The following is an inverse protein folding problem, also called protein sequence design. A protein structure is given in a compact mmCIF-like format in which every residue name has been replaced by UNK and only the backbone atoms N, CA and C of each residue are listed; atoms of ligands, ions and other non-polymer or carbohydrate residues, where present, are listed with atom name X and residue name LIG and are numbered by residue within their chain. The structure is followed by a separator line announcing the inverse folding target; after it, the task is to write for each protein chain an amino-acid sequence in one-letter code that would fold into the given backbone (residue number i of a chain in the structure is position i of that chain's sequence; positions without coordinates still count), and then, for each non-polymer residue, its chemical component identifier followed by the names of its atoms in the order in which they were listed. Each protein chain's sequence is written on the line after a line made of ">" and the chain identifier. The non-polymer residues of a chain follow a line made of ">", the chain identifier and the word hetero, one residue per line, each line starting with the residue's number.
data_IF_293831865387
#
_entry.id   IF_293831865387
#
_cell.length_a   1.000
_cell.length_b   1.000
_cell.length_c   1.000
_cell.angle_alpha   90.00
_cell.angle_beta   90.00
_cell.angle_gamma   90.00
#
_symmetry.space_group_name_H-M   'P 1'
#
loop_
_entity.id
_entity.type
_entity.pdbx_description
1 polymer ?
#
# COMPACT_ATOMS: atom_id res chain seq x y z
N UNK A 1 12.16 -22.70 37.19
CA UNK A 1 11.70 -20.76 36.41
C UNK A 1 11.99 -20.52 35.31
N UNK A 2 12.07 -21.30 34.24
CA UNK A 2 12.52 -21.70 33.05
C UNK A 2 11.87 -20.43 32.15
N UNK A 3 12.77 -19.74 31.48
CA UNK A 3 12.69 -18.49 30.44
C UNK A 3 11.60 -18.47 29.79
N UNK A 4 10.72 -17.87 29.90
CA UNK A 4 9.40 -17.51 28.67
C UNK A 4 9.60 -16.82 28.19
N UNK A 5 10.47 -15.69 28.09
CA UNK A 5 11.34 -14.60 27.03
C UNK A 5 11.99 -15.02 26.05
N UNK A 6 12.79 -16.37 26.31
CA UNK A 6 13.63 -17.14 25.10
C UNK A 6 12.35 -18.15 23.81
N UNK A 7 11.43 -18.36 24.40
CA UNK A 7 10.63 -19.10 23.77
C UNK A 7 9.64 -17.69 22.87
N UNK A 8 9.70 -16.38 23.01
CA UNK A 8 8.21 -15.38 22.60
C UNK A 8 8.82 -14.79 21.68
N UNK A 9 10.72 -14.37 21.91
CA UNK A 9 11.62 -13.95 20.40
C UNK A 9 11.34 -13.97 19.24
N UNK A 10 11.04 -15.61 18.52
CA UNK A 10 10.60 -15.98 17.28
C UNK A 10 9.07 -15.64 16.98
N UNK A 11 8.49 -15.57 18.08
CA UNK A 11 7.15 -14.57 18.07
C UNK A 11 6.86 -13.69 17.42
N UNK A 12 7.64 -13.07 18.12
CA UNK A 12 7.70 -11.45 18.06
C UNK A 12 8.43 -10.97 16.43
N UNK A 13 9.44 -11.79 15.80
CA UNK A 13 10.03 -11.69 14.85
C UNK A 13 9.45 -12.62 13.51
N UNK A 14 8.65 -13.34 13.47
CA UNK A 14 7.32 -13.71 12.65
C UNK A 14 6.70 -12.28 12.91
N UNK A 15 5.72 -11.94 13.51
CA UNK A 15 5.05 -10.91 13.06
C UNK A 15 5.68 -9.68 12.80
N UNK A 16 6.74 -9.09 12.94
CA UNK A 16 7.61 -7.91 12.28
C UNK A 16 7.78 -8.37 10.42
N UNK A 17 7.97 -9.61 10.28
CA UNK A 17 8.10 -10.28 8.82
C UNK A 17 6.80 -10.40 8.54
N UNK A 18 5.94 -10.40 9.03
CA UNK A 18 4.70 -10.43 8.05
C UNK A 18 4.06 -9.40 8.16
N UNK A 19 4.25 -8.18 9.12
CA UNK A 19 4.06 -6.58 9.01
C UNK A 19 4.68 -6.01 7.76
N UNK A 20 6.16 -6.72 7.45
CA UNK A 20 6.80 -6.65 6.48
C UNK A 20 6.43 -7.09 5.12
N UNK A 21 5.90 -8.35 4.96
CA UNK A 21 5.06 -8.67 4.04
C UNK A 21 4.05 -8.13 3.47
N UNK A 22 2.88 -7.99 4.76
CA UNK A 22 1.90 -6.85 4.05
C UNK A 22 1.95 -5.38 3.63
N UNK A 23 2.74 -4.97 4.36
CA UNK A 23 3.45 -3.53 3.33
C UNK A 23 4.04 -4.01 2.36
N UNK A 24 5.05 -5.01 1.66
CA UNK A 24 5.63 -5.35 0.75
C UNK A 24 5.05 -5.07 -0.48
N UNK A 25 3.52 -5.80 0.08
CA UNK A 25 2.45 -6.29 -1.03
C UNK A 25 1.74 -4.78 -1.22
N UNK A 26 1.50 -3.88 -0.02
CA UNK A 26 0.85 -2.62 -0.77
C UNK A 26 1.59 -1.88 -1.32
N UNK A 27 3.29 -2.19 -0.99
CA UNK A 27 3.77 -1.08 -1.88
C UNK A 27 4.04 -1.65 -3.28
N UNK A 28 3.80 -2.63 -3.48
CA UNK A 28 3.98 -3.59 -5.04
C UNK A 28 2.72 -2.73 -5.87
N UNK A 29 2.05 -3.12 -4.69
CA UNK A 29 0.23 -2.34 -5.55
C UNK A 29 0.24 -0.39 -6.12
N UNK A 30 1.11 -0.04 -5.04
CA UNK A 30 1.38 1.47 -4.72
C UNK A 30 1.97 1.76 -5.72
N UNK A 31 3.15 1.51 -5.60
CA UNK A 31 4.23 2.36 -6.31
C UNK A 31 4.03 1.95 -7.73
N UNK A 32 3.91 0.52 -8.21
CA UNK A 32 3.15 0.12 -9.45
C UNK A 32 1.78 1.26 -9.91
N UNK A 33 0.97 1.53 -9.23
CA UNK A 33 0.39 2.19 -10.02
C UNK A 33 0.56 4.14 -9.82
N UNK A 34 1.75 4.39 -8.84
CA UNK A 34 2.34 5.92 -8.96
C UNK A 34 3.46 5.44 -10.36
N UNK A 35 3.97 4.81 -10.70
CA UNK A 35 5.01 4.73 -11.55
C UNK A 35 4.18 4.87 -13.48
N UNK A 36 2.86 4.51 -13.51
CA UNK A 36 1.97 4.30 -14.04
C UNK A 36 0.92 5.04 -14.87
N UNK A 37 0.25 6.49 -13.61
CA UNK A 37 -0.47 6.71 -13.49
C UNK A 37 -0.42 7.80 -14.20
N UNK A 38 0.61 8.57 -13.88
CA UNK A 38 1.02 10.02 -14.76
C UNK A 38 0.93 9.36 -16.59
N UNK A 39 1.22 8.87 -16.63
CA UNK A 39 1.50 8.07 -18.72
C UNK A 39 -0.03 7.61 -18.76
N UNK A 40 -0.44 6.88 -18.02
CA UNK A 40 -2.22 6.12 -18.51
C UNK A 40 -3.15 7.70 -18.45
N UNK A 41 -2.98 8.14 -17.31
CA UNK A 41 -4.23 9.37 -17.85
C UNK A 41 -3.68 10.45 -18.81
N UNK A 42 -2.39 10.35 -19.33
CA UNK A 42 -1.77 11.43 -20.60
C UNK A 42 -1.69 10.44 -21.76
N UNK A 43 -2.20 8.83 -22.38
CA UNK A 43 -2.94 8.48 -23.40
C UNK A 43 -4.16 8.55 -23.35
N UNK A 44 -5.10 8.92 -22.17
CA UNK A 44 -6.14 8.95 -22.19
C UNK A 44 -6.52 10.31 -22.32
N UNK A 45 -5.84 11.41 -23.37
CA UNK A 45 -5.81 12.52 -23.50
C UNK A 45 -5.65 13.36 -22.45
N UNK A 46 -5.55 13.36 -21.18
CA UNK A 46 -6.02 13.83 -19.97
C UNK A 46 -4.47 15.04 -19.91
N UNK A 47 -4.79 16.29 -19.64
CA UNK A 47 -3.92 17.42 -19.91
C UNK A 47 -2.96 17.40 -18.26
N UNK A 48 -1.58 17.93 -18.66
CA UNK A 48 -1.25 17.66 -17.76
C UNK A 48 -1.27 18.45 -16.53
N UNK A 49 -1.70 19.64 -16.58
CA UNK A 49 -2.29 20.56 -15.59
C UNK A 49 -3.54 19.21 -14.37
N UNK A 50 -4.12 19.19 -14.89
CA UNK A 50 -5.41 18.08 -14.47
C UNK A 50 -4.55 16.95 -14.06
N UNK A 51 -3.47 16.79 -14.78
CA UNK A 51 -2.85 15.46 -14.02
C UNK A 51 -1.91 15.13 -12.47
N UNK A 52 -1.17 16.94 -12.95
CA UNK A 52 -0.77 17.59 -11.29
C UNK A 52 -1.95 17.91 -10.22
N UNK A 53 -2.57 18.40 -10.99
CA UNK A 53 -3.81 18.69 -9.89
C UNK A 53 -4.40 17.38 -8.98
N UNK A 54 -4.69 16.47 -9.85
CA UNK A 54 -5.01 15.31 -8.93
C UNK A 54 -4.13 14.63 -7.77
N UNK A 55 -2.47 14.64 -8.34
CA UNK A 55 -1.96 13.73 -7.78
C UNK A 55 -1.20 15.06 -6.46
N UNK A 56 -1.37 16.65 -6.82
CA UNK A 56 -1.22 17.59 -5.59
C UNK A 56 -2.40 17.51 -4.18
N UNK A 57 -3.45 17.58 -5.00
CA UNK A 57 -4.75 17.28 -4.15
C UNK A 57 -4.55 15.93 -3.30
N UNK A 58 -4.30 14.54 -3.81
CA UNK A 58 -3.74 13.24 -3.41
C UNK A 58 -2.73 13.33 -2.57
N UNK A 59 -1.94 14.17 -2.75
CA UNK A 59 -1.08 14.40 -1.78
C UNK A 59 -1.04 14.74 -0.43
N UNK A 60 -1.78 16.13 -0.58
CA UNK A 60 -2.54 17.10 0.66
C UNK A 60 -3.10 16.17 1.25
N UNK A 61 -4.28 15.56 0.77
CA UNK A 61 -5.12 14.65 1.26
C UNK A 61 -4.89 13.49 1.97
N UNK A 62 -3.49 12.68 1.82
CA UNK A 62 -2.73 11.72 1.95
C UNK A 62 -2.00 12.10 3.01
N UNK A 63 -1.59 13.17 3.54
CA UNK A 63 -0.90 13.35 4.61
C UNK A 63 -1.46 14.35 5.86
N UNK A 64 -2.80 15.02 5.08
CA UNK A 64 -3.53 16.13 5.73
C UNK A 64 -4.36 14.64 6.78
N UNK A 65 -5.40 13.64 6.03
CA UNK A 65 -5.82 12.49 6.46
C UNK A 65 -5.04 11.41 7.18
N UNK A 66 -3.43 11.73 7.35
CA UNK A 66 -2.86 10.69 7.81
C UNK A 66 -2.64 11.15 9.38
N UNK A 67 -2.64 12.47 9.66
CA UNK A 67 -2.53 13.24 10.78
C UNK A 67 -4.01 12.81 11.92
N UNK A 68 -5.13 12.92 10.53
CA UNK A 68 -6.54 12.70 11.60
C UNK A 68 -6.82 10.89 11.78
N UNK A 69 -6.22 10.39 11.06
CA UNK A 69 -6.24 8.92 11.22
C UNK A 69 -5.36 8.72 12.00
N UNK A 70 -3.92 9.57 12.05
CA UNK A 70 -3.42 9.26 13.56
C UNK A 70 -4.32 8.55 15.35
N UNK A 71 -4.66 10.03 15.28
CA UNK A 71 -5.41 10.78 16.36
C UNK A 71 -6.32 9.74 16.40
N UNK A 72 -6.87 9.57 15.35
CA UNK A 72 -8.89 8.90 15.53
C UNK A 72 -8.25 7.28 15.80
N UNK A 73 -7.37 6.80 15.40
CA UNK A 73 -6.62 5.43 15.36
C UNK A 73 -6.32 5.11 16.80
N UNK A 74 -5.77 6.23 17.37
CA UNK A 74 -4.92 5.95 18.54
C UNK A 74 -5.93 6.27 19.92
N UNK A 75 -6.74 7.17 19.77
CA UNK A 75 -7.75 7.69 20.47
C UNK A 75 -9.00 6.21 20.61
N UNK A 76 -9.40 5.98 19.34
CA UNK A 76 -10.46 4.56 19.66
C UNK A 76 -9.94 2.84 19.63
N UNK A 77 -8.37 3.00 19.77
CA UNK A 77 -7.36 1.83 20.40
C UNK A 77 -7.96 0.83 19.26
N UNK A 78 -8.64 1.01 17.72
CA UNK A 78 -9.52 0.19 16.81
C UNK A 78 -8.59 0.32 15.96
N UNK A 79 -6.98 0.10 15.71
CA UNK A 79 -6.03 0.14 14.50
C UNK A 79 -6.58 -0.77 13.81
N UNK A 80 -6.91 -1.97 13.92
CA UNK A 80 -7.28 -3.20 13.10
C UNK A 80 -8.18 -2.49 11.56
N UNK A 81 -8.88 -2.15 12.35
CA UNK A 81 -10.29 -1.13 11.55
C UNK A 81 -9.49 -0.62 10.18
N UNK A 82 -8.65 0.30 10.62
CA UNK A 82 -7.92 1.40 10.38
C UNK A 82 -7.20 0.45 8.73
N UNK A 83 -6.53 -0.03 9.31
CA UNK A 83 -5.50 -1.24 8.93
C UNK A 83 -6.50 -1.89 7.47
N UNK A 84 -7.36 -2.65 8.21
CA UNK A 84 -8.30 -3.36 6.88
C UNK A 84 -8.95 -2.35 5.93
N UNK A 85 -9.52 -1.18 6.24
CA UNK A 85 -9.83 -0.31 5.66
C UNK A 85 -9.24 -0.02 4.15
N UNK A 86 -7.89 0.72 5.44
CA UNK A 86 -7.10 1.25 4.09
C UNK A 86 -6.81 0.40 3.12
N UNK A 87 -6.05 -0.45 3.60
CA UNK A 87 -5.61 -2.00 3.07
C UNK A 87 -6.58 -2.02 1.87
N UNK A 88 -7.49 -2.23 2.42
CA UNK A 88 -9.17 -2.79 1.46
C UNK A 88 -9.40 -1.54 0.32
N UNK A 89 -8.99 -0.46 0.64
CA UNK A 89 -9.22 0.73 -0.17
C UNK A 89 -7.91 0.45 -1.66
N UNK A 90 -6.70 -0.29 -1.37
CA UNK A 90 -6.03 -0.20 -2.58
C UNK A 90 -6.79 -1.32 -3.69
N UNK A 91 -8.04 -1.57 -3.53
CA UNK A 91 -9.03 -2.40 -4.38
C UNK A 91 -8.88 -1.61 -6.05
N UNK A 92 -9.11 -0.17 -5.31
CA UNK A 92 -9.09 1.33 -6.33
C UNK A 92 -7.90 1.36 -7.24
N UNK A 93 -6.69 0.30 -7.04
CA UNK A 93 -5.66 0.31 -8.16
C UNK A 93 -5.88 -0.71 -9.10
N UNK A 94 -6.30 -2.00 -9.30
CA UNK A 94 -6.45 -2.90 -9.65
C UNK A 94 -8.20 -2.61 -10.90
N UNK A 95 -8.93 -1.74 -10.07
CA UNK A 95 -9.95 -1.35 -10.65
C UNK A 95 -9.71 -0.22 -11.57
N UNK A 96 -8.90 0.38 -11.36
CA UNK A 96 -8.02 1.33 -12.37
C UNK A 96 -8.13 1.18 -13.78
N UNK A 97 -7.76 -0.29 -13.87
CA UNK A 97 -7.89 -1.27 -15.26
C UNK A 97 -9.07 -1.79 -15.66
N UNK A 98 -10.28 -0.81 -15.46
CA UNK A 98 -11.43 -1.64 -15.95
C UNK A 98 -12.39 -0.49 -16.36
N UNK A 99 -12.06 0.86 -16.57
CA UNK A 99 -12.14 1.76 -16.51
C UNK A 99 -11.32 3.23 -17.25
N UNK A 100 -12.03 3.80 -18.36
CA UNK A 100 -11.67 4.58 -19.28
C UNK A 100 -12.03 6.10 -18.36
N UNK A 101 -12.97 6.03 -17.55
CA UNK A 101 -14.00 7.51 -17.57
C UNK A 101 -12.87 8.66 -16.52
N UNK A 102 -12.60 9.70 -16.66
CA UNK A 102 -11.38 10.37 -15.94
C UNK A 102 -11.95 10.34 -15.04
N UNK A 103 -13.70 11.12 -14.41
CA UNK A 103 -13.82 11.63 -13.03
C UNK A 103 -13.84 10.05 -12.04
N UNK A 104 -14.13 9.02 -12.97
CA UNK A 104 -14.19 7.66 -11.89
C UNK A 104 -12.87 7.80 -11.85
N UNK A 105 -11.66 7.28 -12.54
CA UNK A 105 -10.41 7.60 -11.88
C UNK A 105 -10.12 8.17 -11.14
N UNK A 106 -10.18 10.06 -11.24
CA UNK A 106 -9.62 10.60 -10.14
C UNK A 106 -10.28 9.94 -8.58
N UNK A 107 -11.48 9.82 -8.60
CA UNK A 107 -12.33 9.45 -7.45
C UNK A 107 -11.25 8.21 -7.33
N UNK A 108 -10.77 6.73 -7.74
CA UNK A 108 -10.10 5.97 -7.40
C UNK A 108 -8.47 5.98 -6.96
N UNK A 109 -7.79 7.31 -7.55
CA UNK A 109 -6.58 7.77 -7.13
C UNK A 109 -6.72 8.31 -5.89
N UNK A 110 -7.73 9.29 -5.98
CA UNK A 110 -7.77 9.43 -4.09
C UNK A 110 -8.18 8.79 -2.81
N UNK A 111 -9.15 7.67 -3.64
CA UNK A 111 -9.38 6.36 -2.87
C UNK A 111 -7.77 5.82 -2.27
N UNK A 112 -7.00 5.64 -3.49
CA UNK A 112 -5.72 4.71 -2.87
C UNK A 112 -4.94 5.74 -1.55
N UNK A 113 -5.11 7.09 -2.40
CA UNK A 113 -4.35 8.25 -1.22
C UNK A 113 -4.65 7.95 0.00
N UNK A 114 -6.22 8.02 0.43
CA UNK A 114 -6.85 7.99 1.44
C UNK A 114 -6.69 6.70 2.38
N UNK A 115 -6.35 5.41 1.37
CA UNK A 115 -6.06 4.42 2.37
C UNK A 115 -4.59 4.20 2.60
N UNK A 116 -3.52 4.72 1.88
CA UNK A 116 -2.22 5.05 2.42
C UNK A 116 -2.31 5.91 3.82
N UNK A 117 -3.22 6.83 3.63
CA UNK A 117 -3.15 7.86 5.18
C UNK A 117 -3.93 6.67 6.10
N UNK A 118 -4.98 6.44 6.09
CA UNK A 118 -5.53 5.35 6.74
C UNK A 118 -4.86 4.61 7.52
N UNK A 119 -4.16 3.94 7.09
CA UNK A 119 -3.39 2.64 7.27
C UNK A 119 -1.85 2.21 8.12
N UNK A 120 -1.13 3.53 7.49
CA UNK A 120 -0.04 3.79 7.79
C UNK A 120 0.31 3.72 9.55
N UNK A 121 -0.62 4.70 9.84
CA UNK A 121 0.13 5.16 11.24
C UNK A 121 -0.78 4.18 12.23
N UNK A 122 -1.72 3.27 11.45
CA UNK A 122 -2.01 2.56 12.30
C UNK A 122 -1.22 0.78 12.39
N UNK A 123 -0.76 0.69 11.48
CA UNK A 123 -0.02 -0.51 11.02
C UNK A 123 1.66 0.19 12.27
N UNK A 124 2.04 1.06 11.84
CA UNK A 124 3.30 2.02 12.72
C UNK A 124 2.55 2.13 14.46
N UNK A 125 1.40 1.79 15.15
CA UNK A 125 1.38 1.84 16.31
C UNK A 125 1.37 0.46 16.59
N UNK A 126 0.85 -0.27 16.55
CA UNK A 126 0.51 -1.88 16.07
C UNK A 126 2.38 -2.31 15.95
N UNK A 127 2.71 -1.92 15.35
CA UNK A 127 4.44 -2.18 15.00
C UNK A 127 5.40 -2.10 16.54
N UNK A 128 5.00 -0.65 16.44
CA UNK A 128 6.02 -0.03 17.83
C UNK A 128 5.63 -1.15 19.18
N UNK A 129 3.70 -1.54 19.51
CA UNK A 129 3.90 -2.20 20.32
C UNK A 129 4.00 -3.39 20.81
N UNK A 130 4.37 -4.25 19.92
CA UNK A 130 4.59 -4.99 19.56
C UNK A 130 6.23 -5.51 19.81
N UNK A 131 7.18 -4.50 19.32
CA UNK A 131 8.29 -4.71 19.26
C UNK A 131 8.82 -3.77 20.66
N UNK A 132 8.08 -3.08 20.94
CA UNK A 132 9.27 -1.62 22.14
C UNK A 132 9.77 -2.71 23.46
N UNK A 133 9.71 -3.85 24.07
CA UNK A 133 10.41 -4.35 24.98
C UNK A 133 10.80 -5.97 24.74
N UNK A 134 11.09 -6.12 23.30
CA UNK A 134 11.51 -7.27 22.77
C UNK A 134 12.54 -7.54 22.62
N UNK A 135 12.37 -6.59 20.80
CA UNK A 135 13.36 -6.70 19.89
C UNK A 135 14.24 -5.00 19.56
N UNK A 136 12.74 -4.21 20.09
CA UNK A 136 13.59 -2.74 20.10
C UNK A 136 12.87 -1.85 18.96
N UNK A 137 12.07 -1.11 19.25
CA UNK A 137 10.96 -0.21 18.54
C UNK A 137 11.73 0.14 17.00
N UNK A 138 13.14 0.71 17.04
CA UNK A 138 14.35 0.64 16.19
C UNK A 138 14.93 -0.46 14.83
N UNK A 139 14.74 -1.75 15.55
CA UNK A 139 15.12 -3.07 14.95
C UNK A 139 13.83 -3.32 13.90
N UNK A 140 12.48 -3.04 14.52
CA UNK A 140 11.11 -3.55 14.04
C UNK A 140 11.17 -2.74 12.62
N UNK A 141 11.06 -1.45 12.65
CA UNK A 141 11.32 -0.57 12.15
C UNK A 141 12.03 -0.49 10.89
N UNK A 142 12.92 -1.12 10.79
CA UNK A 142 14.58 -1.25 10.10
C UNK A 142 14.18 -2.10 9.14
N UNK A 143 13.77 -3.82 9.81
CA UNK A 143 13.13 -4.55 8.83
C UNK A 143 12.13 -4.66 8.06
N UNK A 144 11.45 -3.63 8.73
CA UNK A 144 9.76 -3.12 7.98
C UNK A 144 10.36 -2.72 6.90
N UNK A 145 11.29 -1.46 7.09
CA UNK A 145 11.53 -0.65 5.74
C UNK A 145 12.43 -1.36 4.92
N UNK A 146 13.21 -2.37 5.11
CA UNK A 146 13.97 -3.14 3.88
C UNK A 146 13.00 -4.06 3.55
N UNK A 147 12.05 -3.99 3.65
CA UNK A 147 10.95 -5.41 2.91
C UNK A 147 10.29 -4.84 2.25
N UNK A 148 9.94 -3.22 2.73
CA UNK A 148 8.95 -2.45 2.03
C UNK A 148 9.88 -1.68 0.93
N UNK A 149 11.03 -1.59 0.88
CA UNK A 149 11.74 -1.27 -0.03
C UNK A 149 12.03 -2.06 -1.50
N UNK A 150 11.60 -3.48 -1.08
CA UNK A 150 12.05 -4.81 -1.41
C UNK A 150 10.50 -4.29 -2.86
N UNK A 151 9.47 -4.18 -1.61
CA UNK A 151 8.17 -3.92 -2.71
C UNK A 151 7.86 -2.80 -3.12
N UNK A 152 8.79 -1.89 -2.76
CA UNK A 152 8.82 -0.61 -3.79
C UNK A 152 9.32 -0.48 -5.34
N UNK A 153 10.48 -1.22 -5.48
CA UNK A 153 10.94 -1.85 -6.20
C UNK A 153 10.59 -3.16 -7.28
N UNK A 154 9.80 -3.40 -7.12
CA UNK A 154 8.89 -5.07 -7.73
C UNK A 154 8.04 -4.24 -8.37
N UNK A 155 7.28 -2.89 -7.57
CA UNK A 155 5.85 -2.66 -7.95
C UNK A 155 6.05 -1.83 -9.54
N UNK A 156 7.58 -1.23 -9.68
CA UNK A 156 7.20 -0.83 -11.17
C UNK A 156 7.81 -1.84 -12.49
N UNK A 157 8.53 -2.69 -11.84
CA UNK A 157 8.61 -3.85 -12.89
C UNK A 157 7.46 -4.25 -13.24
N UNK A 158 6.00 -4.76 -12.54
CA UNK A 158 5.14 -4.88 -12.99
C UNK A 158 4.70 -4.72 -14.30
N UNK A 159 4.52 -3.42 -14.18
CA UNK A 159 4.08 -3.06 -15.62
C UNK A 159 5.47 -3.22 -16.65
N UNK A 160 6.71 -2.90 -16.58
CA UNK A 160 7.63 -3.26 -17.15
C UNK A 160 7.28 -4.65 -17.68
N UNK A 161 6.99 -5.66 -17.14
CA UNK A 161 7.30 -6.73 -17.35
C UNK A 161 5.62 -7.48 -18.03
N UNK A 162 4.72 -6.52 -17.89
CA UNK A 162 3.42 -6.41 -19.04
C UNK A 162 3.77 -6.11 -20.15
N UNK A 163 4.39 -4.62 -20.13
CA UNK A 163 4.80 -4.59 -21.45
C UNK A 163 5.57 -5.04 -22.68
N UNK A 164 6.93 -5.55 -21.89
CA UNK A 164 7.67 -7.06 -22.56
C UNK A 164 6.62 -7.88 -22.67
N UNK A 165 5.76 -8.93 -22.04
CA UNK A 165 5.65 -10.03 -22.85
C UNK A 165 3.70 -9.18 -23.89
N UNK A 166 3.39 -8.33 -23.49
CA UNK A 166 2.32 -7.87 -24.41
C UNK A 166 2.84 -6.91 -25.34
N UNK A 167 3.67 -6.54 -26.22
CA UNK A 167 4.12 -5.35 -26.73
C UNK A 167 4.19 -4.26 -26.48
N UNK A 168 3.44 -3.24 -28.06
CA UNK A 168 4.11 -1.75 -26.95
C UNK A 168 3.24 -1.28 -25.66
N UNK A 169 3.87 -0.17 -25.44
CA UNK A 169 3.37 0.58 -24.47
C UNK A 169 1.71 1.33 -25.03
N UNK A 170 0.48 0.41 -24.98
CA UNK A 170 -0.80 1.13 -25.04
C UNK A 170 -1.57 1.25 -24.02
N UNK A 171 -2.72 1.96 -24.31
CA UNK A 171 -3.61 2.01 -23.28
C UNK A 171 -4.25 0.65 -22.75
N UNK A 172 -4.32 -0.21 -23.65
CA UNK A 172 -4.47 -1.78 -23.40
C UNK A 172 -3.80 -2.64 -22.66
N UNK A 173 -2.51 -2.32 -22.96
CA UNK A 173 -1.65 -2.87 -21.62
C UNK A 173 -1.51 -2.61 -20.68
N UNK A 174 -1.74 -0.62 -20.25
CA UNK A 174 -1.93 -0.08 -18.86
C UNK A 174 -2.89 -0.91 -18.26
N UNK A 175 -4.13 -1.42 -18.69
CA UNK A 175 -5.03 -1.61 -17.90
C UNK A 175 -4.58 -3.08 -17.62
N UNK A 176 -4.29 -3.86 -18.71
CA UNK A 176 -3.70 -5.48 -18.32
C UNK A 176 -2.83 -5.11 -16.83
N UNK A 177 -1.99 -4.14 -16.80
CA UNK A 177 -0.67 -3.89 -15.75
C UNK A 177 -1.80 -3.81 -14.66
N UNK A 178 -2.62 -2.87 -14.64
CA UNK A 178 -3.26 -2.64 -13.34
C UNK A 178 -4.59 -3.71 -12.65
N UNK A 179 -5.11 -4.88 -13.74
CA UNK A 179 -5.54 -5.93 -13.69
C UNK A 179 -4.84 -6.90 -12.94
N UNK A 180 -3.72 -7.09 -13.20
CA UNK A 180 -2.81 -8.14 -12.67
C UNK A 180 -2.10 -7.57 -11.29
N UNK A 181 -2.04 -6.57 -10.61
CA UNK A 181 -1.98 -6.02 -9.66
C UNK A 181 -3.29 -6.27 -8.22
N UNK A 182 -4.29 -7.37 -9.12
CA UNK A 182 -5.55 -7.91 -8.04
C UNK A 182 -4.48 -9.12 -7.71
N UNK A 183 -3.62 -9.93 -8.31
CA UNK A 183 -3.10 -11.05 -7.61
C UNK A 183 -2.36 -10.21 -6.17
N UNK A 184 -1.53 -9.33 -5.94
CA UNK A 184 -0.57 -8.83 -4.85
C UNK A 184 -2.03 -8.57 -3.85
N UNK A 185 -3.01 -7.98 -4.41
CA UNK A 185 -4.13 -7.28 -3.06
C UNK A 185 -4.51 -8.48 -2.48
N UNK A 186 -4.70 -10.11 -3.44
CA UNK A 186 -5.59 -10.86 -2.75
C UNK A 186 -4.31 -11.37 -1.61
N UNK A 187 -3.52 -11.73 -1.82
CA UNK A 187 -2.43 -11.95 -0.92
C UNK A 187 -2.31 -10.86 0.24
N UNK A 188 -2.26 -9.55 0.05
CA UNK A 188 -2.22 -8.69 0.68
C UNK A 188 -2.89 -8.99 1.49
N UNK A 189 -4.53 -9.08 1.37
CA UNK A 189 -5.85 -9.26 1.93
C UNK A 189 -5.24 -10.63 2.55
N UNK A 190 -5.09 -11.60 2.02
CA UNK A 190 -4.78 -12.88 2.95
C UNK A 190 -4.00 -13.05 3.92
N UNK A 191 -2.75 -12.17 4.16
CA UNK A 191 -1.74 -12.01 5.07
C UNK A 191 -2.74 -10.98 5.86
N UNK A 192 -3.26 -10.12 5.71
CA UNK A 192 -3.47 -9.33 6.54
C UNK A 192 -4.69 -9.94 7.56
N UNK A 193 -5.94 -10.90 7.26
CA UNK A 193 -6.48 -11.71 7.56
C UNK A 193 -5.32 -12.84 8.57
N UNK A 194 -4.80 -13.19 7.99
CA UNK A 194 -3.87 -13.89 9.19
C UNK A 194 -3.20 -13.90 10.39
N UNK A 195 -2.76 -12.44 9.89
CA UNK A 195 -1.86 -11.98 11.22
C UNK A 195 -2.97 -11.37 12.29
N UNK A 196 -4.13 -10.78 11.65
CA UNK A 196 -5.27 -9.99 12.75
C UNK A 196 -5.65 -11.88 13.85
#
# INVERSE_FOLDING_TARGET
>A
MMDTTKKRLPLVFTIIILFGLISMFGDIIYESARSANSQYLNLLGINAAKIGLVFGLGEFLGYFLRLVAGILSDKSGKHWIFMFIGYGMLISVPVMGLTLNWNFLFILILMERIGKALRSPAKDTILSKVSEHKVGVGIAFGIQEAVDQIGAFLGPLIFTLVFYVTGKEALNQYQVGYRVLLIPFILLMGFLYYVF
#
